data_IF_935767991642
#
_entry.id   IF_935767991642
#
_cell.length_a   1.000
_cell.length_b   1.000
_cell.length_c   1.000
_cell.angle_alpha   90.00
_cell.angle_beta   90.00
_cell.angle_gamma   90.00
#
_symmetry.space_group_name_H-M   'P 1'
#
loop_
_entity.id
_entity.type
_entity.pdbx_description
1 polymer ?
#
# COMPACT_ATOMS: atom_id res chain seq x y z
N UNK A 1 2.21 -61.21 -1.75
CA UNK A 1 1.21 -59.87 -2.03
C UNK A 1 1.30 -58.71 -1.58
N UNK A 2 1.22 -58.86 0.00
CA UNK A 2 1.59 -58.09 0.52
C UNK A 2 2.09 -56.70 0.69
N UNK A 3 3.87 -56.66 0.49
CA UNK A 3 4.55 -55.78 0.23
C UNK A 3 4.46 -54.72 -0.79
N UNK A 4 3.55 -54.73 -2.07
CA UNK A 4 3.68 -54.34 -3.28
C UNK A 4 1.96 -53.09 -2.81
N UNK A 5 1.40 -53.99 -2.12
CA UNK A 5 0.12 -52.65 -1.25
C UNK A 5 0.69 -51.77 -0.35
N UNK A 6 1.84 -52.63 0.77
CA UNK A 6 2.50 -51.44 1.44
C UNK A 6 3.66 -49.94 1.08
N UNK A 7 3.88 -50.50 -0.40
CA UNK A 7 4.81 -49.47 -0.55
C UNK A 7 4.25 -48.62 -1.37
N UNK A 8 3.09 -48.90 -2.37
CA UNK A 8 2.14 -48.01 -2.67
C UNK A 8 1.40 -46.84 -1.77
N UNK A 9 1.02 -47.43 -0.81
CA UNK A 9 0.43 -46.72 0.42
C UNK A 9 1.07 -45.48 0.66
N UNK A 10 2.46 -46.03 0.86
CA UNK A 10 3.63 -45.26 1.40
C UNK A 10 3.94 -43.79 0.32
N UNK A 11 3.63 -43.90 -0.85
CA UNK A 11 4.11 -43.54 -1.86
C UNK A 11 2.68 -42.79 -2.02
N UNK A 12 1.51 -42.72 -2.04
CA UNK A 12 0.18 -41.58 -1.48
C UNK A 12 0.24 -40.97 -0.30
N UNK A 13 0.85 -41.06 0.69
CA UNK A 13 0.96 -40.24 2.02
C UNK A 13 1.81 -39.47 1.08
N UNK A 14 2.78 -39.36 0.82
CA UNK A 14 3.96 -38.38 0.27
C UNK A 14 3.46 -37.24 -0.70
N UNK A 15 2.44 -37.76 -1.07
CA UNK A 15 1.70 -36.68 -2.43
C UNK A 15 0.66 -35.94 -1.45
N UNK A 16 0.36 -36.09 -0.35
CA UNK A 16 -0.68 -35.45 0.38
C UNK A 16 -0.06 -34.12 1.12
N UNK A 17 1.03 -34.34 1.50
CA UNK A 17 2.03 -33.47 1.99
C UNK A 17 2.26 -32.23 1.64
N UNK A 18 2.57 -32.57 0.38
CA UNK A 18 3.16 -31.68 -0.68
C UNK A 18 2.14 -30.15 -1.12
N UNK A 19 0.73 -31.48 -1.10
CA UNK A 19 0.06 -30.14 -1.66
C UNK A 19 -0.53 -28.95 -1.12
N UNK A 20 -0.83 -29.46 0.54
CA UNK A 20 -0.72 -28.50 1.52
C UNK A 20 0.27 -27.37 1.37
N UNK A 21 2.09 -28.16 1.88
CA UNK A 21 3.32 -26.84 1.82
C UNK A 21 3.29 -26.12 0.42
N UNK A 22 2.53 -26.29 -0.15
CA UNK A 22 2.64 -25.84 -2.00
C UNK A 22 1.51 -24.57 -1.40
N UNK A 23 0.31 -25.16 -0.88
CA UNK A 23 -0.55 -23.80 -1.00
C UNK A 23 -0.20 -22.91 -0.24
N UNK A 24 -0.09 -23.40 1.06
CA UNK A 24 0.41 -22.58 2.54
C UNK A 24 1.82 -21.33 2.10
N UNK A 25 2.33 -22.04 1.42
CA UNK A 25 3.74 -21.38 0.55
C UNK A 25 3.16 -19.78 -0.65
N UNK A 26 2.42 -20.09 -0.74
CA UNK A 26 1.59 -19.41 -1.84
C UNK A 26 0.43 -18.47 -1.32
N UNK A 27 -0.19 -18.82 0.01
CA UNK A 27 -0.55 -18.11 1.02
C UNK A 27 0.46 -16.74 1.47
N UNK A 28 1.77 -17.26 1.70
CA UNK A 28 2.07 -16.44 2.92
C UNK A 28 3.07 -15.45 1.68
N UNK A 29 3.61 -15.89 0.31
CA UNK A 29 3.48 -14.85 -1.09
C UNK A 29 2.75 -14.08 -0.92
N UNK A 30 1.41 -14.07 -1.53
CA UNK A 30 0.69 -13.57 -1.69
C UNK A 30 0.36 -12.26 -0.68
N UNK A 31 -0.08 -12.70 0.47
CA UNK A 31 0.11 -11.91 2.20
C UNK A 31 1.31 -11.00 2.60
N UNK A 32 2.95 -11.54 1.88
CA UNK A 32 3.94 -10.77 1.86
C UNK A 32 4.37 -9.72 0.72
N UNK A 33 3.17 -9.84 -0.41
CA UNK A 33 3.19 -9.27 -1.48
C UNK A 33 1.88 -7.95 -1.74
N UNK A 34 1.11 -8.28 -1.02
CA UNK A 34 0.20 -7.01 -0.24
C UNK A 34 0.90 -6.57 0.82
N UNK A 35 1.19 -6.76 1.67
CA UNK A 35 2.43 -5.98 2.92
C UNK A 35 3.43 -4.90 2.21
N UNK A 36 3.94 -5.37 1.12
CA UNK A 36 5.07 -4.91 0.50
C UNK A 36 4.30 -3.57 -0.35
N UNK A 37 3.15 -4.08 -1.40
CA UNK A 37 2.63 -3.21 -1.82
C UNK A 37 2.10 -1.89 -0.87
N UNK A 38 1.36 -2.41 0.04
CA UNK A 38 0.37 -1.05 0.75
C UNK A 38 1.65 -0.50 1.65
N UNK A 39 2.76 -1.12 1.90
CA UNK A 39 3.86 0.28 2.59
C UNK A 39 4.41 1.14 1.01
N UNK A 40 4.88 0.48 0.46
CA UNK A 40 4.82 1.67 -1.08
C UNK A 40 4.08 2.63 -1.31
N UNK A 41 2.85 2.16 -1.34
CA UNK A 41 1.87 3.11 -1.62
C UNK A 41 1.55 4.43 -0.33
N UNK A 42 1.84 3.59 1.39
CA UNK A 42 1.89 4.77 2.44
C UNK A 42 3.30 5.29 2.28
N UNK A 43 4.07 5.12 1.48
CA UNK A 43 5.16 6.06 1.28
C UNK A 43 5.23 6.82 0.38
N UNK A 44 4.64 6.60 -0.83
CA UNK A 44 4.26 7.40 -1.63
C UNK A 44 3.62 8.71 -1.43
N UNK A 45 2.02 8.20 -1.02
CA UNK A 45 1.15 9.13 -0.06
C UNK A 45 1.86 9.97 0.85
N UNK A 46 2.98 9.33 1.77
CA UNK A 46 3.53 10.20 2.38
C UNK A 46 4.64 11.46 2.34
N UNK A 47 5.34 11.59 1.08
CA UNK A 47 5.97 11.92 0.02
C UNK A 47 5.18 12.90 -0.46
N UNK A 48 3.73 12.78 -1.67
CA UNK A 48 2.91 13.66 -1.69
C UNK A 48 2.39 15.03 -0.67
N UNK A 49 2.26 14.11 0.62
CA UNK A 49 1.84 15.25 1.34
C UNK A 49 2.94 15.75 2.03
N UNK A 50 3.74 15.47 2.28
CA UNK A 50 5.14 16.20 2.07
C UNK A 50 5.57 17.45 0.95
N UNK A 51 5.43 16.88 -0.40
CA UNK A 51 5.29 18.06 -0.89
C UNK A 51 4.53 18.95 -0.99
N UNK A 52 3.32 18.57 -0.65
CA UNK A 52 1.95 20.02 -0.89
C UNK A 52 2.20 20.54 0.66
N UNK A 53 2.49 19.97 1.59
CA UNK A 53 2.92 21.02 3.08
C UNK A 53 3.80 21.96 2.79
N UNK A 54 4.90 21.76 1.88
CA UNK A 54 5.98 22.29 1.80
C UNK A 54 5.37 23.27 0.57
N UNK A 55 4.53 23.20 -0.60
CA UNK A 55 3.79 23.84 -1.68
C UNK A 55 2.85 25.34 -1.07
N UNK A 56 2.58 24.53 -0.06
CA UNK A 56 1.29 25.26 0.55
C UNK A 56 2.13 26.55 1.79
N UNK A 57 3.10 26.03 2.21
CA UNK A 57 4.09 26.98 2.64
C UNK A 57 4.61 28.26 2.02
N UNK A 58 4.87 27.64 1.08
CA UNK A 58 5.48 28.73 -0.05
C UNK A 58 4.12 29.50 -0.39
N UNK A 59 2.83 29.16 -1.30
CA UNK A 59 2.00 29.91 -1.42
C UNK A 59 1.63 31.04 -0.47
N UNK A 60 1.49 30.32 0.28
CA UNK A 60 0.77 31.12 1.90
C UNK A 60 2.15 32.63 2.00
N UNK A 61 3.27 31.96 2.23
CA UNK A 61 4.05 33.28 2.14
C UNK A 61 4.00 33.94 0.87
N UNK A 62 3.69 33.92 -0.23
CA UNK A 62 3.96 34.73 -1.42
C UNK A 62 2.17 35.90 -1.54
N UNK A 63 1.54 34.72 -1.11
CA UNK A 63 -0.43 35.40 -1.36
C UNK A 63 -1.01 35.67 -0.18
N UNK A 64 -0.07 35.45 0.62
CA UNK A 64 -0.64 35.41 2.18
C UNK A 64 -1.97 35.03 2.45
N UNK A 65 -2.43 34.19 1.81
CA UNK A 65 -3.29 32.89 1.91
C UNK A 65 -3.12 31.69 1.25
N UNK A 66 -3.92 30.56 1.84
CA UNK A 66 -3.89 29.27 1.44
C UNK A 66 -4.59 29.46 0.04
N UNK A 67 -4.13 28.38 -1.08
CA UNK A 67 -4.80 28.21 -2.08
C UNK A 67 -6.59 28.01 -2.21
N UNK A 68 -7.21 28.50 -2.62
CA UNK A 68 -8.84 27.52 -3.31
C UNK A 68 -8.78 26.00 -3.21
N UNK A 69 -7.55 25.77 -4.07
CA UNK A 69 -7.44 24.13 -4.40
C UNK A 69 -6.10 23.58 -4.41
N UNK A 70 -5.83 22.27 -4.36
CA UNK A 70 -4.20 22.32 -4.45
C UNK A 70 -3.94 22.02 -5.75
N UNK A 71 -5.12 22.23 -7.08
CA UNK A 71 -4.73 22.15 -8.43
C UNK A 71 -3.95 23.17 -8.64
N UNK A 72 -3.76 24.59 -7.80
CA UNK A 72 -3.42 26.23 -7.82
C UNK A 72 -1.40 25.63 -7.70
N UNK A 73 -0.86 24.37 -7.15
CA UNK A 73 0.74 24.15 -6.70
C UNK A 73 1.24 23.93 -7.69
N UNK A 74 0.38 23.31 -8.71
CA UNK A 74 0.88 22.43 -10.03
C UNK A 74 1.68 21.64 -10.07
N UNK A 75 1.44 20.38 -8.77
CA UNK A 75 2.01 19.44 -7.76
C UNK A 75 1.92 17.95 -9.01
N UNK A 76 3.00 17.27 -9.57
CA UNK A 76 2.51 15.70 -9.88
C UNK A 76 2.89 14.96 -8.84
N UNK A 77 1.31 14.70 -8.45
CA UNK A 77 1.38 13.64 -7.03
C UNK A 77 1.16 12.20 -7.39
N UNK A 78 1.20 11.39 -6.87
CA UNK A 78 0.96 9.76 -7.20
C UNK A 78 -0.21 9.51 -6.89
N UNK A 79 -0.79 10.08 -5.74
CA UNK A 79 -2.37 9.97 -5.60
C UNK A 79 -3.11 11.07 -4.69
N UNK A 80 -3.59 12.07 -6.08
CA UNK A 80 -4.07 13.13 -5.78
C UNK A 80 -5.61 12.94 -5.32
N UNK A 81 -6.56 11.77 -5.56
CA UNK A 81 -7.40 11.32 -4.90
C UNK A 81 -7.80 10.88 -3.64
N UNK A 82 -7.00 10.55 -3.34
CA UNK A 82 -6.30 10.22 -1.62
C UNK A 82 -6.51 10.99 -0.79
N UNK A 83 -6.54 12.23 -1.03
CA UNK A 83 -6.52 13.94 -0.29
C UNK A 83 -7.55 14.26 -0.17
N UNK A 84 -7.53 14.74 1.15
CA UNK A 84 -8.56 15.74 1.89
C UNK A 84 -7.66 17.28 1.68
N UNK A 85 -8.51 18.46 1.77
CA UNK A 85 -7.61 19.38 1.87
C UNK A 85 -8.46 20.62 2.50
N UNK A 86 -8.54 21.11 3.18
CA UNK A 86 -8.94 22.52 3.74
C UNK A 86 -8.13 23.91 3.67
N UNK A 87 -8.74 24.63 2.80
CA UNK A 87 -8.52 25.65 2.16
C UNK A 87 -8.59 26.69 3.02
N UNK A 88 -9.47 26.77 4.28
CA UNK A 88 -8.89 27.80 5.27
C UNK A 88 -7.72 27.56 6.49
N UNK A 89 -7.69 26.80 6.47
CA UNK A 89 -6.58 25.81 8.03
C UNK A 89 -5.21 25.77 6.88
N UNK A 90 -5.11 25.30 5.79
CA UNK A 90 -4.30 25.06 4.99
C UNK A 90 -3.67 23.14 5.12
N UNK A 91 -4.63 22.49 5.88
CA UNK A 91 -4.54 21.42 6.56
C UNK A 91 -5.01 20.42 5.16
N UNK A 92 -3.98 19.10 5.11
CA UNK A 92 -3.82 18.45 4.31
C UNK A 92 -3.90 16.76 4.60
N UNK A 93 -4.47 15.72 4.27
CA UNK A 93 -4.69 14.58 4.89
C UNK A 93 -4.66 13.42 3.64
N UNK A 94 -4.73 12.02 3.78
CA UNK A 94 -5.02 11.26 3.17
C UNK A 94 -6.34 10.59 3.89
N UNK A 95 -7.20 10.01 2.88
CA UNK A 95 -8.02 9.25 2.95
C UNK A 95 -7.94 7.44 3.48
N UNK A 96 -6.97 7.30 2.84
CA UNK A 96 -6.12 5.78 2.98
C UNK A 96 -5.41 5.23 4.53
N UNK A 97 -4.75 6.72 4.28
CA UNK A 97 -3.53 6.57 5.82
C UNK A 97 -3.88 7.82 6.75
N UNK A 98 -5.31 7.67 7.42
CA UNK A 98 -5.34 8.94 8.28
C UNK A 98 -4.26 9.31 9.58
N UNK A 99 -3.36 7.97 9.79
CA UNK A 99 -2.38 8.50 10.73
C UNK A 99 -1.14 8.89 10.38
N UNK A 100 -1.02 9.11 9.08
CA UNK A 100 0.17 10.00 8.36
C UNK A 100 -0.09 11.75 8.68
#
# INVERSE_FOLDING_TARGET
>A
MKMKQLALALLLISSLTACKAAEDAQKTIEEGAKLTTGQIDRAKVLSDLTQITGALATYRMQNEKYPDSLKDLNLSLNYPQDLEYDAKTGNVRSKTFPDL
#
